data_IF_306958988145
#
_entry.id   IF_306958988145
#
_cell.length_a   1.000
_cell.length_b   1.000
_cell.length_c   1.000
_cell.angle_alpha   90.00
_cell.angle_beta   90.00
_cell.angle_gamma   90.00
#
_symmetry.space_group_name_H-M   'P 1'
#
loop_
_entity.id
_entity.type
_entity.pdbx_description
1 polymer ?
#
# COMPACT_ATOMS: atom_id res chain seq x y z
N UNK A 1 -11.44 4.62 -22.97
CA UNK A 1 -11.51 3.13 -22.28
C UNK A 1 -11.54 3.26 -20.95
N UNK A 2 -12.82 3.43 -20.38
CA UNK A 2 -12.92 3.69 -19.09
C UNK A 2 -12.33 2.96 -18.11
N UNK A 3 -11.12 2.78 -17.25
CA UNK A 3 -10.97 2.26 -16.36
C UNK A 3 -11.75 2.45 -15.01
N UNK A 4 -12.56 1.37 -14.92
CA UNK A 4 -13.55 1.21 -13.39
C UNK A 4 -12.63 1.39 -12.83
N UNK A 5 -11.76 2.64 -12.38
CA UNK A 5 -10.70 2.15 -10.59
C UNK A 5 -12.08 1.06 -9.97
N UNK A 6 -11.44 0.38 -9.71
CA UNK A 6 -12.31 -1.28 -8.84
C UNK A 6 -11.59 -0.70 -7.61
N UNK A 7 -12.53 -0.21 -6.80
CA UNK A 7 -12.53 0.81 -5.63
C UNK A 7 -11.76 -0.65 -4.73
N UNK A 8 -10.61 -0.43 -4.15
CA UNK A 8 -10.28 -1.56 -3.47
C UNK A 8 -10.82 -1.28 -2.08
N UNK A 9 -11.39 -2.31 -1.70
CA UNK A 9 -11.98 -2.30 -0.55
C UNK A 9 -11.06 -2.52 0.28
N UNK A 10 -10.90 -1.86 1.49
CA UNK A 10 -9.54 -1.91 2.58
C UNK A 10 -10.22 -2.71 3.69
N UNK A 11 -9.40 -3.42 3.71
CA UNK A 11 -9.74 -4.50 5.17
C UNK A 11 -10.02 -3.73 6.38
N UNK A 12 -11.38 -4.03 7.03
CA UNK A 12 -11.76 -3.01 7.75
C UNK A 12 -10.99 -3.50 9.23
N UNK A 13 -11.25 -4.83 9.26
CA UNK A 13 -10.59 -5.99 10.34
C UNK A 13 -9.30 -6.87 9.93
N UNK A 14 -8.69 -6.53 10.83
CA UNK A 14 -6.93 -7.17 10.30
C UNK A 14 -7.57 -8.51 10.45
N UNK A 15 -8.20 -9.32 10.81
CA UNK A 15 -8.71 -10.70 10.77
C UNK A 15 -8.78 -11.26 8.89
N UNK A 16 -8.99 -10.26 8.38
CA UNK A 16 -9.47 -10.10 6.97
C UNK A 16 -8.64 -10.13 6.11
N UNK A 17 -7.31 -9.90 6.47
CA UNK A 17 -5.95 -10.00 6.07
C UNK A 17 -4.66 -11.55 5.46
N UNK A 18 -4.46 -11.14 4.66
CA UNK A 18 -4.00 -12.44 4.48
C UNK A 18 -2.56 -12.67 5.19
N UNK A 19 -2.85 -14.02 5.45
CA UNK A 19 -1.67 -15.03 6.59
C UNK A 19 -0.50 -14.48 6.04
N UNK A 20 0.14 -13.71 5.03
CA UNK A 20 1.74 -13.51 4.35
C UNK A 20 1.67 -12.28 4.50
N UNK A 21 0.28 -11.59 4.74
CA UNK A 21 0.53 -9.65 4.91
C UNK A 21 1.36 -9.11 5.93
N UNK A 22 2.40 -8.61 5.16
CA UNK A 22 3.68 -7.98 5.93
C UNK A 22 4.19 -6.48 6.83
N UNK A 23 2.78 -6.17 6.94
CA UNK A 23 2.60 -4.81 7.63
C UNK A 23 1.91 -4.63 8.57
N UNK A 24 2.86 -4.65 9.84
CA UNK A 24 2.72 -4.11 11.22
C UNK A 24 3.41 -3.42 11.57
N UNK A 25 2.46 -2.73 12.98
CA UNK A 25 2.48 -1.31 13.50
C UNK A 25 3.86 -1.44 14.29
N UNK A 26 4.67 -0.91 14.03
CA UNK A 26 6.01 -1.05 15.29
C UNK A 26 6.06 -0.97 16.63
N UNK A 27 4.45 0.13 16.53
CA UNK A 27 4.24 0.18 18.11
C UNK A 27 3.24 -0.87 18.83
N UNK A 28 2.50 -1.15 17.96
CA UNK A 28 1.55 -2.15 18.92
C UNK A 28 1.76 -3.49 18.27
N UNK A 29 2.54 -4.09 17.41
CA UNK A 29 2.68 -5.07 16.85
C UNK A 29 1.42 -5.66 16.03
N UNK A 30 0.37 -4.93 15.65
CA UNK A 30 -0.73 -5.54 15.05
C UNK A 30 -0.24 -4.79 13.65
N UNK A 31 -1.35 -5.61 12.81
CA UNK A 31 -1.38 -5.29 10.88
C UNK A 31 -1.81 -4.48 10.99
N UNK A 32 -1.44 -3.28 10.32
CA UNK A 32 -2.04 -1.98 9.68
C UNK A 32 -2.56 -1.96 8.16
N UNK A 33 -3.25 -1.55 7.70
CA UNK A 33 -3.49 -0.96 6.21
C UNK A 33 -3.56 0.23 5.59
N UNK A 34 -2.94 1.25 6.56
CA UNK A 34 -2.51 2.23 5.99
C UNK A 34 -1.73 3.08 7.21
N UNK A 35 -0.84 3.89 6.73
CA UNK A 35 0.07 4.72 7.75
C UNK A 35 0.51 5.84 7.38
N UNK A 36 1.01 6.79 8.02
CA UNK A 36 1.16 8.25 7.49
C UNK A 36 2.33 8.27 6.65
N UNK A 37 2.79 9.33 5.81
CA UNK A 37 3.53 9.55 4.72
C UNK A 37 5.04 9.24 5.36
N UNK A 38 4.98 10.15 7.26
CA UNK A 38 6.39 10.14 7.10
C UNK A 38 6.95 8.71 8.28
N UNK A 39 5.29 7.92 8.83
CA UNK A 39 5.54 6.54 9.03
C UNK A 39 6.33 5.81 7.91
N UNK A 40 5.76 5.60 6.77
CA UNK A 40 5.96 4.59 5.74
C UNK A 40 7.77 5.11 5.04
N UNK A 41 7.91 6.47 5.22
CA UNK A 41 9.29 7.48 5.11
C UNK A 41 10.23 6.44 6.38
N UNK A 42 10.12 6.15 7.49
CA UNK A 42 11.01 5.48 8.27
C UNK A 42 10.92 4.19 8.27
N UNK A 43 10.07 3.52 7.88
CA UNK A 43 10.05 2.18 7.07
C UNK A 43 10.66 1.97 5.82
N UNK A 44 10.64 3.19 5.49
CA UNK A 44 11.44 2.58 3.98
C UNK A 44 13.06 3.55 4.01
N UNK A 45 13.31 3.72 5.28
CA UNK A 45 14.58 4.54 5.26
C UNK A 45 14.91 5.63 4.27
N UNK A 46 13.94 5.95 3.87
CA UNK A 46 13.81 7.47 3.13
C UNK A 46 13.22 8.25 4.04
N UNK A 47 13.91 9.70 3.14
CA UNK A 47 13.00 11.15 3.72
C UNK A 47 11.85 10.97 3.58
N UNK A 48 10.63 11.80 4.36
CA UNK A 48 9.69 12.16 4.36
C UNK A 48 9.04 12.70 3.27
N UNK A 49 9.91 13.98 2.62
CA UNK A 49 9.61 14.88 1.23
C UNK A 49 9.97 13.63 0.11
N UNK A 50 10.78 12.86 0.09
CA UNK A 50 10.92 12.13 -0.95
C UNK A 50 9.51 11.50 -1.03
N UNK A 51 9.31 10.55 0.25
CA UNK A 51 7.66 10.30 -0.03
C UNK A 51 6.85 10.73 -0.38
N UNK A 52 6.70 11.67 -0.23
CA UNK A 52 5.54 12.80 -0.53
C UNK A 52 6.02 13.10 -1.71
N UNK A 53 7.23 13.28 -2.65
CA UNK A 53 7.00 13.93 -4.11
C UNK A 53 6.87 12.37 -4.68
N UNK A 54 7.04 11.23 -4.28
CA UNK A 54 6.11 9.73 -4.56
C UNK A 54 4.98 9.76 -4.81
N UNK A 55 4.02 10.48 -3.76
CA UNK A 55 2.99 10.01 -3.23
C UNK A 55 2.25 11.29 -4.46
N UNK A 56 2.76 12.84 -4.60
CA UNK A 56 2.34 13.41 -5.67
C UNK A 56 2.43 12.96 -7.04
N UNK A 57 3.45 12.28 -7.52
CA UNK A 57 3.30 11.60 -8.84
C UNK A 57 2.55 10.44 -8.90
N UNK A 58 1.96 9.97 -7.99
CA UNK A 58 0.82 9.08 -7.77
C UNK A 58 1.58 7.64 -8.54
N UNK A 59 2.94 7.84 -7.53
CA UNK A 59 3.42 6.38 -7.37
C UNK A 59 2.97 5.37 -6.03
N UNK A 60 2.80 5.99 -5.29
CA UNK A 60 2.12 5.40 -4.12
C UNK A 60 0.35 5.67 -4.18
N UNK A 61 -0.04 4.64 -3.66
CA UNK A 61 -1.19 4.34 -3.17
C UNK A 61 -1.64 5.19 -2.37
N UNK A 62 -2.65 6.08 -2.17
CA UNK A 62 -2.81 7.15 -1.33
C UNK A 62 -4.30 7.47 -0.73
N UNK A 63 -4.54 6.85 0.55
CA UNK A 63 -5.74 7.69 1.13
C UNK A 63 -6.56 8.96 1.67
N UNK A 64 -7.36 9.70 1.25
CA UNK A 64 -7.04 10.68 1.66
C UNK A 64 -8.70 10.90 1.73
N UNK A 65 -9.20 11.34 2.97
CA UNK A 65 -10.32 11.40 3.17
C UNK A 65 -11.15 12.19 2.53
N UNK A 66 -10.49 13.18 2.24
CA UNK A 66 -11.06 14.77 1.47
C UNK A 66 -10.00 16.09 1.39
N UNK A 67 -10.83 16.96 0.65
CA UNK A 67 -9.26 17.95 -0.16
C UNK A 67 -8.85 18.64 1.08
N UNK A 68 -7.44 18.43 0.77
CA UNK A 68 -6.62 18.65 2.70
C UNK A 68 -6.84 18.01 3.44
N UNK A 69 -7.32 16.84 3.61
CA UNK A 69 -7.18 15.95 4.94
C UNK A 69 -6.21 15.33 4.69
N UNK A 70 -5.40 14.60 5.66
CA UNK A 70 -4.17 13.85 5.95
C UNK A 70 -3.89 12.44 5.03
N UNK A 71 -2.63 12.51 4.67
CA UNK A 71 -2.52 11.49 3.40
C UNK A 71 -1.99 10.33 3.89
N UNK A 72 -2.18 9.05 3.89
CA UNK A 72 -2.30 8.07 4.35
C UNK A 72 -1.49 7.03 3.20
N UNK A 73 -0.38 6.53 3.30
CA UNK A 73 -0.16 5.14 2.07
C UNK A 73 -1.20 3.97 2.26
N UNK A 74 -1.60 3.73 1.30
CA UNK A 74 -2.17 2.18 1.63
C UNK A 74 -1.60 1.06 1.38
N UNK A 75 -1.03 0.42 2.89
CA UNK A 75 -0.43 -0.60 2.59
C UNK A 75 -0.97 -1.87 1.84
N UNK A 76 -2.12 -1.81 2.22
CA UNK A 76 -2.78 -3.05 1.51
C UNK A 76 -2.81 -2.85 0.06
N UNK A 77 -3.03 -1.78 -0.52
CA UNK A 77 -3.02 -1.74 -2.05
C UNK A 77 -1.15 -1.62 -2.25
N UNK A 78 -0.53 -1.85 -1.60
CA UNK A 78 1.08 -1.91 -2.18
C UNK A 78 0.99 -3.37 -2.00
N UNK A 79 0.56 -3.82 -1.10
CA UNK A 79 0.68 -5.75 -1.10
C UNK A 79 0.14 -6.64 -1.86
N UNK A 80 -1.01 -5.57 -2.36
CA UNK A 80 -2.49 -6.73 -3.84
C UNK A 80 -0.97 -6.44 -4.79
N UNK A 81 -0.63 -4.94 -5.19
CA UNK A 81 0.27 -4.72 -6.34
C UNK A 81 1.25 -5.74 -6.43
N UNK A 82 2.26 -6.14 -5.18
CA UNK A 82 3.18 -6.95 -5.22
C UNK A 82 3.05 -8.23 -5.42
N UNK A 83 1.53 -8.42 -4.76
CA UNK A 83 1.28 -9.78 -5.13
C UNK A 83 1.11 -10.14 -6.25
N UNK A 84 -0.01 -9.36 -7.14
CA UNK A 84 -0.61 -9.32 -8.67
C UNK A 84 1.33 -9.29 -9.56
N UNK A 85 2.15 -8.64 -9.33
CA UNK A 85 3.59 -8.54 -9.97
C UNK A 85 4.07 -10.00 -9.35
N UNK A 86 4.44 -10.62 -8.43
CA UNK A 86 4.63 -11.97 -8.26
C UNK A 86 4.18 -13.13 -8.94
N UNK A 87 2.78 -12.99 -8.80
CA UNK A 87 2.01 -14.27 -9.50
C UNK A 87 2.37 -13.93 -10.94
N UNK A 88 2.03 -12.80 -11.83
CA UNK A 88 2.27 -12.95 -13.24
C UNK A 88 3.85 -13.54 -13.21
N UNK A 89 4.56 -12.78 -12.67
CA UNK A 89 6.01 -13.23 -12.95
C UNK A 89 6.71 -14.83 -13.31
N UNK A 90 6.08 -14.88 -12.30
CA UNK A 90 5.83 -17.10 -11.83
C UNK A 90 5.59 -17.57 -13.15
N UNK A 91 3.69 -16.66 -13.36
CA UNK A 91 3.01 -17.72 -14.86
C UNK A 91 3.93 -16.88 -16.17
N UNK A 92 4.36 -16.07 -15.87
CA UNK A 92 5.37 -15.90 -17.60
C UNK A 92 6.75 -17.13 -17.45
N UNK A 93 7.21 -17.05 -16.26
CA UNK A 93 8.43 -17.75 -16.15
C UNK A 93 8.11 -19.31 -16.44
N UNK A 94 6.69 -19.65 -16.20
CA UNK A 94 6.49 -21.49 -16.14
C UNK A 94 5.99 -21.50 -17.72
N UNK A 95 5.62 -20.58 -17.90
CA UNK A 95 5.32 -20.54 -19.45
C UNK A 95 5.70 -20.61 -20.66
N UNK A 96 7.25 -20.09 -20.37
CA UNK A 96 8.69 -20.05 -21.31
C UNK A 96 9.34 -20.90 -21.16
#
# INVERSE_FOLDING_TARGET
MTHRSKIIRIPSDVSDLPADYPFFSRETGKAIVSESLAEYAERQGEKTNTIRRRADRGLLPILQDGRRSHRRVNLYALYLQARYQAERFVTMTLAS
#
